data_IF_771769472025
#
_entry.id   IF_771769472025
#
_cell.length_a   1.000
_cell.length_b   1.000
_cell.length_c   1.000
_cell.angle_alpha   90.00
_cell.angle_beta   90.00
_cell.angle_gamma   90.00
#
_symmetry.space_group_name_H-M   'P 1'
#
loop_
_entity.id
_entity.type
_entity.pdbx_description
1 polymer ?
#
# COMPACT_ATOMS: atom_id res chain seq x y z
N UNK A 1 -34.58 -21.06 35.03
CA UNK A 1 -33.54 -22.58 34.57
C UNK A 1 -32.86 -21.84 33.57
N UNK A 2 -31.70 -21.48 33.84
CA UNK A 2 -30.32 -21.37 33.13
C UNK A 2 -30.40 -19.77 31.81
N UNK A 3 -30.04 -18.90 32.05
CA UNK A 3 -28.93 -18.31 31.44
C UNK A 3 -27.80 -18.01 31.58
N UNK A 4 -27.01 -18.85 32.05
CA UNK A 4 -25.28 -18.75 32.30
C UNK A 4 -25.25 -17.81 31.13
N UNK A 5 -25.36 -16.53 31.20
CA UNK A 5 -24.52 -15.53 30.10
C UNK A 5 -22.63 -15.72 30.70
N UNK A 6 -22.35 -16.92 30.46
CA UNK A 6 -20.87 -17.23 30.22
C UNK A 6 -19.90 -16.14 29.27
N UNK A 7 -20.04 -14.87 29.37
CA UNK A 7 -19.05 -14.18 28.33
C UNK A 7 -18.27 -13.50 29.39
N UNK A 8 -17.19 -12.71 28.91
CA UNK A 8 -16.11 -12.32 29.36
C UNK A 8 -15.99 -13.07 30.97
N UNK A 9 -14.63 -13.71 30.93
CA UNK A 9 -13.94 -14.32 31.93
C UNK A 9 -12.33 -13.73 31.71
N UNK A 10 -12.44 -12.36 31.56
CA UNK A 10 -10.85 -11.93 31.29
C UNK A 10 -10.62 -10.35 31.52
N UNK A 11 -11.92 -9.39 32.16
CA UNK A 11 -11.82 -8.21 32.71
C UNK A 11 -12.89 -8.37 33.24
N UNK A 12 -12.66 -8.05 34.76
CA UNK A 12 -13.47 -7.80 35.87
C UNK A 12 -14.93 -6.97 35.23
N UNK A 13 -16.01 -6.62 35.14
CA UNK A 13 -16.99 -5.65 34.77
C UNK A 13 -16.89 -4.49 36.34
N UNK A 14 -16.63 -3.47 35.57
CA UNK A 14 -16.48 -2.34 36.89
C UNK A 14 -17.95 -2.71 38.06
N UNK A 15 -17.74 -2.48 39.41
CA UNK A 15 -18.22 -2.92 40.44
C UNK A 15 -19.70 -1.93 39.77
N UNK A 16 -19.94 -0.99 39.79
CA UNK A 16 -20.74 0.24 39.30
C UNK A 16 -21.87 -0.37 38.41
N UNK A 17 -21.24 -1.08 37.37
CA UNK A 17 -22.21 -1.62 36.11
C UNK A 17 -22.57 -3.31 36.90
N UNK A 18 -21.76 -3.68 37.57
CA UNK A 18 -22.75 -4.75 38.36
C UNK A 18 -23.93 -4.59 39.30
N UNK A 19 -23.94 -3.53 40.00
CA UNK A 19 -24.78 -2.74 40.78
C UNK A 19 -25.64 -2.50 40.27
N UNK A 20 -25.88 -1.64 39.05
CA UNK A 20 -26.59 -1.71 38.06
C UNK A 20 -27.56 -2.50 37.62
N UNK A 21 -26.79 -3.31 37.11
CA UNK A 21 -27.39 -4.40 36.56
C UNK A 21 -28.74 -5.49 37.27
N UNK A 22 -27.93 -5.30 38.60
CA UNK A 22 -29.07 -5.39 39.59
C UNK A 22 -29.83 -4.70 40.01
N UNK A 23 -29.96 -3.24 39.89
CA UNK A 23 -30.74 -2.52 40.25
C UNK A 23 -32.65 -2.39 39.46
N UNK A 24 -33.58 -1.86 39.53
CA UNK A 24 -34.51 -1.96 39.40
C UNK A 24 -34.66 -0.40 37.99
N UNK A 25 -33.59 0.60 38.22
CA UNK A 25 -33.54 1.43 37.49
C UNK A 25 -33.11 1.45 36.11
N UNK A 26 -33.67 0.93 35.14
CA UNK A 26 -33.03 0.54 33.77
C UNK A 26 -32.43 1.72 32.86
N UNK A 27 -33.02 2.81 33.32
CA UNK A 27 -32.64 4.14 32.94
C UNK A 27 -30.94 4.63 33.30
N UNK A 28 -31.04 4.41 34.76
CA UNK A 28 -29.56 4.83 35.44
C UNK A 28 -28.70 3.52 34.71
N UNK A 29 -28.87 1.76 34.24
CA UNK A 29 -27.65 1.29 33.74
C UNK A 29 -27.87 1.66 32.32
N UNK A 30 -29.10 1.83 31.51
CA UNK A 30 -28.45 2.42 29.97
C UNK A 30 -27.61 3.62 30.29
N UNK A 31 -27.71 4.60 30.79
CA UNK A 31 -27.15 5.97 30.84
C UNK A 31 -25.27 5.20 31.40
N UNK A 32 -24.81 4.62 32.36
CA UNK A 32 -23.88 3.86 32.49
C UNK A 32 -23.11 3.32 31.45
N UNK A 33 -24.04 2.26 30.48
CA UNK A 33 -23.18 1.78 29.72
C UNK A 33 -23.02 2.91 28.12
N UNK A 34 -23.83 3.77 28.15
CA UNK A 34 -23.62 4.84 27.08
C UNK A 34 -22.30 5.05 27.32
N UNK A 35 -22.13 5.69 28.72
CA UNK A 35 -21.04 6.65 28.71
C UNK A 35 -19.67 5.41 28.75
N UNK A 36 -19.49 4.24 29.27
CA UNK A 36 -18.43 3.44 28.69
C UNK A 36 -18.34 2.58 27.57
N UNK A 37 -19.21 3.02 26.69
CA UNK A 37 -19.07 2.55 25.42
C UNK A 37 -18.49 4.09 24.80
N UNK A 38 -19.12 4.86 24.82
CA UNK A 38 -18.49 6.56 25.06
C UNK A 38 -16.88 6.58 25.29
N UNK A 39 -16.93 6.02 26.11
CA UNK A 39 -14.93 6.26 26.77
C UNK A 39 -14.67 5.13 25.81
N UNK A 40 -14.70 3.97 25.69
CA UNK A 40 -14.08 2.73 24.99
C UNK A 40 -13.77 3.35 23.62
N UNK A 41 -15.28 4.11 22.62
CA UNK A 41 -14.94 4.52 21.53
C UNK A 41 -14.18 5.78 21.57
N UNK A 42 -13.85 7.02 22.16
CA UNK A 42 -12.99 7.53 22.20
C UNK A 42 -11.34 7.12 22.24
N UNK A 43 -11.12 6.20 23.09
CA UNK A 43 -10.04 5.70 23.75
C UNK A 43 -9.39 4.74 22.36
N UNK A 44 -10.79 3.43 21.41
CA UNK A 44 -10.00 2.88 20.23
C UNK A 44 -9.88 4.30 19.10
N UNK A 45 -10.63 5.74 19.23
CA UNK A 45 -10.69 6.99 18.34
C UNK A 45 -8.76 7.13 17.92
N UNK A 46 -8.82 7.40 19.36
CA UNK A 46 -7.23 7.83 19.97
C UNK A 46 -6.09 7.06 19.27
N UNK A 47 -6.22 5.57 19.65
CA UNK A 47 -5.28 4.59 19.73
C UNK A 47 -5.40 4.33 18.26
N UNK A 48 -6.40 4.75 16.96
CA UNK A 48 -6.46 4.74 15.53
C UNK A 48 -5.64 5.86 15.10
N UNK A 49 -6.05 7.13 15.88
CA UNK A 49 -5.21 7.91 15.57
C UNK A 49 -3.73 8.49 15.51
N UNK A 50 -3.42 7.67 16.76
CA UNK A 50 -1.70 7.15 16.61
C UNK A 50 -1.51 6.48 15.85
N UNK A 51 -1.88 5.53 15.45
CA UNK A 51 -1.88 4.50 14.42
C UNK A 51 -1.60 4.84 13.48
N UNK A 52 -2.55 5.82 12.84
CA UNK A 52 -2.58 6.66 11.39
C UNK A 52 -1.48 7.35 11.17
N UNK A 53 -1.26 8.37 12.24
CA UNK A 53 0.05 9.17 12.46
C UNK A 53 1.47 8.43 12.52
N UNK A 54 1.28 7.34 13.31
CA UNK A 54 2.69 6.27 12.87
C UNK A 54 3.19 6.37 11.48
N UNK A 55 2.01 5.93 10.75
CA UNK A 55 1.59 5.32 9.82
C UNK A 55 2.56 6.51 8.58
N UNK A 56 1.32 7.53 8.83
CA UNK A 56 1.88 8.77 7.94
C UNK A 56 3.20 9.60 8.00
N UNK A 57 3.77 9.54 8.77
CA UNK A 57 5.46 9.18 9.38
C UNK A 57 6.18 8.39 8.54
N UNK A 58 5.72 7.16 8.47
CA UNK A 58 6.45 6.43 7.91
C UNK A 58 6.41 6.77 6.37
N UNK A 59 5.25 6.70 5.89
CA UNK A 59 5.29 7.22 4.04
C UNK A 59 5.37 8.28 4.13
N UNK A 60 5.77 9.36 4.93
CA UNK A 60 6.19 10.56 4.78
C UNK A 60 7.83 10.67 4.58
N UNK A 61 8.17 9.24 5.72
CA UNK A 61 10.20 9.71 5.75
C UNK A 61 10.05 8.74 4.66
N UNK A 62 9.43 8.23 4.37
CA UNK A 62 10.00 7.26 2.18
C UNK A 62 10.22 7.97 1.43
N UNK A 63 9.05 9.41 1.36
CA UNK A 63 8.56 10.55 0.44
C UNK A 63 9.90 11.38 0.29
N UNK A 64 10.08 11.57 1.46
CA UNK A 64 11.28 12.52 1.97
C UNK A 64 12.83 11.54 1.64
N UNK A 65 12.88 10.58 1.72
CA UNK A 65 13.83 9.77 1.40
C UNK A 65 14.82 10.13 -0.17
N UNK A 66 13.01 9.49 -0.60
CA UNK A 66 13.16 10.00 -2.54
C UNK A 66 13.49 11.68 -2.81
N UNK A 67 13.34 12.10 -1.91
CA UNK A 67 13.05 13.26 -2.40
C UNK A 67 14.92 14.18 -1.99
N UNK A 68 15.73 13.39 -1.66
CA UNK A 68 17.22 13.73 -1.77
C UNK A 68 17.50 13.08 -2.58
N UNK A 69 16.70 12.32 -3.31
CA UNK A 69 17.29 11.76 -4.40
C UNK A 69 16.75 12.37 -5.90
N UNK A 70 16.28 13.65 -5.82
CA UNK A 70 16.10 14.76 -6.64
C UNK A 70 14.12 14.26 -6.95
N UNK A 71 13.30 13.28 -6.23
CA UNK A 71 11.97 13.58 -6.72
C UNK A 71 10.85 14.26 -6.06
N UNK A 72 10.26 15.03 -6.45
CA UNK A 72 9.31 15.88 -5.66
C UNK A 72 8.46 15.17 -4.21
N UNK A 73 8.68 16.29 -3.51
CA UNK A 73 8.53 16.09 -2.04
C UNK A 73 6.37 15.03 -1.47
N UNK A 74 5.78 14.42 -2.55
CA UNK A 74 4.55 13.79 -1.46
C UNK A 74 4.53 12.62 -2.12
N UNK A 75 3.91 12.33 -0.93
CA UNK A 75 3.48 10.23 -1.26
C UNK A 75 3.25 9.96 -3.06
N UNK A 76 2.26 11.01 -2.81
CA UNK A 76 1.70 10.85 -5.04
C UNK A 76 3.04 11.00 -5.35
N UNK A 77 3.79 11.59 -5.50
CA UNK A 77 5.02 11.82 -6.53
C UNK A 77 5.53 10.71 -6.11
N UNK A 78 6.26 10.04 -5.18
CA UNK A 78 6.54 8.85 -4.80
C UNK A 78 6.16 7.98 -5.21
N UNK A 79 4.73 7.29 -4.86
CA UNK A 79 4.03 6.51 -6.05
C UNK A 79 4.15 6.60 -7.38
N UNK A 80 3.97 7.72 -7.64
CA UNK A 80 4.31 7.61 -9.48
C UNK A 80 5.57 7.41 -9.92
N UNK A 81 6.80 8.02 -8.98
CA UNK A 81 7.93 7.90 -9.42
C UNK A 81 8.17 6.16 -9.10
N UNK A 82 7.94 5.10 -8.16
CA UNK A 82 7.93 4.27 -8.55
C UNK A 82 6.96 3.17 -9.76
N UNK A 83 6.05 3.89 -9.88
CA UNK A 83 5.40 3.72 -11.17
C UNK A 83 6.21 3.81 -12.34
N UNK A 84 6.89 5.11 -12.58
CA UNK A 84 7.28 5.52 -13.61
C UNK A 84 9.05 4.47 -13.73
N UNK A 85 9.44 4.00 -12.76
CA UNK A 85 10.62 3.48 -12.72
C UNK A 85 10.13 1.42 -12.73
N UNK A 86 8.84 1.23 -12.51
CA UNK A 86 8.48 0.32 -12.74
C UNK A 86 8.38 0.03 -14.26
N UNK A 87 7.81 0.84 -15.01
CA UNK A 87 7.69 1.00 -16.81
C UNK A 87 8.74 1.22 -17.62
N UNK A 88 10.33 2.07 -16.91
CA UNK A 88 11.14 2.29 -17.43
C UNK A 88 11.92 0.67 -17.09
N UNK A 89 11.44 -0.16 -16.01
CA UNK A 89 12.53 -0.86 -16.46
C UNK A 89 11.68 -2.51 -16.87
N UNK A 90 10.43 -2.27 -16.64
CA UNK A 90 9.72 -2.83 -18.03
C UNK A 90 10.28 -3.10 -18.99
N UNK A 91 9.88 -1.46 -19.66
CA UNK A 91 10.67 -1.34 -21.30
C UNK A 91 11.95 -1.83 -21.40
N UNK A 92 12.97 -1.60 -20.89
CA UNK A 92 14.30 -1.69 -20.84
C UNK A 92 14.61 -3.41 -21.32
N UNK A 93 13.52 -4.11 -19.86
CA UNK A 93 13.70 -5.77 -20.07
C UNK A 93 13.51 -6.29 -21.54
N UNK A 94 12.16 -5.69 -21.95
CA UNK A 94 11.36 -6.11 -23.31
C UNK A 94 12.44 -6.10 -24.46
N UNK A 95 13.45 -4.50 -24.46
CA UNK A 95 14.35 -4.35 -25.51
C UNK A 95 15.31 -5.29 -25.35
N UNK A 96 15.87 -5.68 -24.23
CA UNK A 96 16.67 -7.07 -23.66
C UNK A 96 16.26 -7.72 -24.57
N UNK A 97 15.30 -8.80 -24.39
CA UNK A 97 14.55 -9.87 -25.03
C UNK A 97 14.59 -9.55 -26.13
N UNK A 98 13.84 -8.67 -26.86
CA UNK A 98 13.77 -8.23 -28.42
C UNK A 98 15.41 -8.14 -28.86
N UNK A 99 16.10 -7.85 -28.19
CA UNK A 99 17.64 -7.83 -28.68
C UNK A 99 18.55 -9.49 -28.75
N UNK A 100 17.67 -10.31 -27.82
CA UNK A 100 18.53 -11.08 -27.64
C UNK A 100 17.63 -12.44 -28.58
N UNK A 101 16.63 -12.15 -28.91
CA UNK A 101 16.02 -12.53 -29.85
C UNK A 101 16.06 -12.91 -31.18
N UNK A 102 16.69 -11.42 -31.59
CA UNK A 102 17.40 -10.61 -32.80
C UNK A 102 18.78 -11.46 -33.13
N UNK A 103 19.47 -11.20 -31.89
CA UNK A 103 20.68 -11.90 -31.99
C UNK A 103 20.87 -13.27 -31.80
N UNK A 104 20.55 -13.95 -31.32
CA UNK A 104 20.13 -15.33 -31.03
C UNK A 104 20.29 -16.05 -32.94
N UNK A 105 19.91 -15.86 -34.01
CA UNK A 105 19.43 -16.62 -35.36
C UNK A 105 20.51 -16.02 -35.99
N UNK A 106 21.23 -14.82 -35.49
CA UNK A 106 22.78 -14.20 -36.24
C UNK A 106 23.86 -15.19 -35.99
N UNK A 107 23.73 -16.01 -34.34
CA UNK A 107 25.14 -16.35 -33.87
C UNK A 107 24.64 -17.98 -34.37
N UNK A 108 23.60 -18.41 -34.59
CA UNK A 108 22.97 -19.92 -34.91
C UNK A 108 23.40 -19.66 -36.21
N UNK A 109 23.23 -19.21 -36.89
CA UNK A 109 23.96 -19.14 -38.13
C UNK A 109 25.37 -18.46 -38.34
N UNK A 110 25.82 -18.12 -37.56
CA UNK A 110 27.27 -18.04 -38.28
C UNK A 110 28.39 -18.86 -37.38
N UNK A 111 27.85 -19.46 -36.50
CA UNK A 111 28.45 -21.69 -36.35
C UNK A 111 27.92 -22.28 -37.63
N UNK A 112 26.59 -21.79 -37.64
CA UNK A 112 26.42 -22.81 -38.97
C UNK A 112 27.52 -22.94 -40.46
N UNK A 113 27.65 -21.46 -40.60
CA UNK A 113 28.70 -21.02 -41.61
C UNK A 113 30.52 -21.21 -41.54
N UNK A 114 30.54 -21.25 -40.27
CA UNK A 114 31.90 -21.46 -39.37
C UNK A 114 31.98 -22.99 -39.94
N UNK A 115 31.14 -23.93 -39.36
CA UNK A 115 30.85 -25.27 -39.79
C UNK A 115 31.30 -25.97 -41.06
N UNK A 116 30.34 -24.97 -42.33
CA UNK A 116 30.87 -25.41 -43.60
C UNK A 116 32.51 -24.96 -44.01
N UNK A 117 32.84 -24.22 -43.60
CA UNK A 117 34.65 -23.45 -43.64
C UNK A 117 35.08 -24.70 -43.25
N UNK A 118 34.79 -25.14 -42.05
CA UNK A 118 35.58 -25.80 -41.18
C UNK A 118 35.56 -27.34 -42.24
N UNK A 119 34.68 -28.07 -42.47
CA UNK A 119 34.24 -29.04 -43.03
C UNK A 119 34.91 -29.02 -44.72
N UNK A 120 34.95 -28.35 -45.00
CA UNK A 120 35.91 -27.49 -46.84
C UNK A 120 37.49 -27.20 -46.47
N UNK A 121 37.86 -27.02 -45.70
CA UNK A 121 39.32 -26.43 -45.38
C UNK A 121 40.12 -27.64 -44.61
N UNK A 122 41.08 -27.54 -44.77
CA UNK A 122 41.97 -28.52 -44.10
C UNK A 122 42.55 -27.82 -43.17
N UNK A 123 42.77 -28.44 -42.27
CA UNK A 123 43.12 -27.70 -40.43
C UNK A 123 44.87 -26.80 -40.74
N UNK A 124 44.85 -27.08 -41.86
CA UNK A 124 46.58 -25.94 -42.11
C UNK A 124 46.08 -24.90 -42.61
N UNK A 125 45.25 -24.19 -43.14
CA UNK A 125 44.55 -22.99 -43.83
C UNK A 125 44.26 -22.02 -42.68
N UNK A 126 44.40 -21.17 -43.09
CA UNK A 126 43.79 -19.53 -42.19
C UNK A 126 42.32 -19.78 -42.20
N UNK A 127 41.65 -20.21 -43.40
CA UNK A 127 40.34 -19.94 -43.29
C UNK A 127 39.81 -21.28 -42.04
N UNK A 128 40.39 -21.80 -42.24
CA UNK A 128 40.11 -23.19 -41.22
C UNK A 128 39.88 -22.49 -39.84
N UNK A 129 41.22 -22.51 -39.34
CA UNK A 129 41.80 -21.49 -37.77
C UNK A 129 40.56 -20.60 -37.78
N UNK A 130 40.51 -19.40 -38.26
CA UNK A 130 39.54 -18.36 -38.39
C UNK A 130 38.01 -18.74 -38.24
N UNK A 131 37.93 -19.80 -39.23
CA UNK A 131 36.38 -20.35 -38.69
C UNK A 131 35.94 -20.99 -37.48
N UNK A 132 37.21 -22.03 -36.66
CA UNK A 132 37.45 -22.58 -35.86
C UNK A 132 36.86 -21.31 -34.63
N UNK A 133 37.69 -19.98 -35.12
CA UNK A 133 37.33 -18.80 -33.72
C UNK A 133 35.98 -18.95 -34.07
N UNK A 134 35.19 -18.37 -35.32
CA UNK A 134 34.34 -17.22 -35.30
C UNK A 134 32.91 -18.78 -34.82
N UNK A 135 33.08 -19.76 -35.22
CA UNK A 135 32.07 -20.95 -34.16
C UNK A 135 32.31 -20.82 -32.77
N UNK A 136 33.40 -20.74 -32.21
CA UNK A 136 33.38 -20.41 -30.40
C UNK A 136 32.81 -19.35 -30.09
N UNK A 137 33.18 -18.29 -30.85
CA UNK A 137 32.26 -17.36 -30.86
C UNK A 137 30.92 -17.01 -31.00
N UNK A 138 30.55 -17.92 -31.76
CA UNK A 138 29.05 -17.73 -32.48
C UNK A 138 28.42 -18.71 -31.25
N UNK A 139 29.20 -19.49 -30.69
CA UNK A 139 28.61 -20.15 -29.72
C UNK A 139 28.36 -19.83 -28.10
N UNK A 140 29.46 -19.47 -27.42
CA UNK A 140 29.35 -18.65 -26.73
C UNK A 140 28.60 -17.75 -26.78
N UNK A 141 27.86 -16.45 -28.10
CA UNK A 141 27.00 -15.59 -27.88
C UNK A 141 25.74 -16.03 -27.98
N UNK A 142 25.62 -17.25 -28.24
CA UNK A 142 24.67 -18.57 -28.33
C UNK A 142 24.23 -18.63 -26.86
N UNK A 143 24.80 -18.55 -25.86
CA UNK A 143 24.83 -19.29 -24.39
C UNK A 143 24.61 -18.30 -23.90
N UNK A 144 25.43 -16.96 -23.97
CA UNK A 144 25.71 -15.93 -22.58
C UNK A 144 24.14 -15.25 -23.31
N UNK A 145 23.16 -15.28 -24.49
CA UNK A 145 22.16 -14.57 -24.66
C UNK A 145 21.07 -15.49 -24.39
N UNK A 146 21.12 -16.37 -24.24
CA UNK A 146 20.26 -17.74 -23.59
C UNK A 146 20.29 -17.05 -21.91
N UNK A 147 21.32 -17.05 -21.11
CA UNK A 147 21.82 -16.67 -20.12
C UNK A 147 21.23 -15.36 -19.93
N UNK A 148 21.20 -14.03 -20.72
CA UNK A 148 20.89 -12.99 -20.43
C UNK A 148 18.90 -13.20 -20.31
N UNK A 149 18.08 -13.88 -21.28
CA UNK A 149 16.60 -14.31 -21.22
C UNK A 149 16.66 -14.84 -19.94
N UNK A 150 17.25 -16.23 -19.44
CA UNK A 150 17.29 -16.76 -17.79
C UNK A 150 17.00 -15.36 -17.29
N UNK A 151 18.38 -14.82 -16.92
CA UNK A 151 18.43 -13.66 -15.64
C UNK A 151 16.70 -12.72 -15.78
N UNK A 152 16.47 -12.53 -17.02
CA UNK A 152 15.53 -11.53 -17.18
C UNK A 152 14.17 -12.12 -16.29
N UNK A 153 13.84 -12.96 -15.98
CA UNK A 153 12.70 -13.45 -14.83
C UNK A 153 12.77 -12.97 -13.45
N UNK A 154 13.82 -12.70 -13.17
CA UNK A 154 13.71 -12.01 -11.88
C UNK A 154 13.30 -10.64 -12.01
N UNK A 155 13.07 -9.90 -12.81
CA UNK A 155 12.82 -8.64 -13.65
C UNK A 155 11.29 -8.55 -13.25
N UNK A 156 10.07 -9.86 -14.14
CA UNK A 156 9.24 -10.20 -13.95
C UNK A 156 9.22 -10.01 -12.38
N UNK A 157 9.37 -10.75 -11.28
CA UNK A 157 9.46 -10.98 -10.35
C UNK A 157 9.11 -10.03 -8.96
N UNK A 158 10.74 -9.17 -9.59
CA UNK A 158 11.18 -7.59 -9.16
C UNK A 158 9.76 -6.72 -9.58
N UNK A 159 9.38 -6.24 -10.19
CA UNK A 159 8.57 -5.62 -11.02
C UNK A 159 6.62 -6.23 -10.20
N UNK A 160 6.46 -7.17 -10.03
CA UNK A 160 5.46 -8.01 -9.49
C UNK A 160 5.28 -7.21 -7.83
N UNK A 161 6.64 -7.39 -7.18
CA UNK A 161 7.36 -6.82 -5.72
C UNK A 161 6.89 -5.55 -5.43
N UNK A 162 7.20 -4.68 -6.87
CA UNK A 162 7.42 -3.46 -6.61
C UNK A 162 6.03 -2.98 -7.02
N UNK A 163 5.14 -3.43 -7.62
CA UNK A 163 3.48 -3.33 -7.90
C UNK A 163 2.88 -3.38 -6.54
N UNK A 164 3.04 -4.34 -5.89
CA UNK A 164 2.24 -4.42 -4.73
C UNK A 164 3.01 -3.82 -3.19
N UNK A 165 4.01 -3.00 -3.74
CA UNK A 165 4.45 -1.53 -2.73
C UNK A 165 3.58 -0.51 -3.33
N UNK A 166 3.45 -0.56 -4.21
CA UNK A 166 2.97 0.87 -5.08
C UNK A 166 1.53 0.66 -4.53
N UNK A 167 1.01 -0.27 -4.61
CA UNK A 167 -0.60 -0.64 -4.14
C UNK A 167 -0.67 -0.28 -2.47
N UNK A 168 0.11 -1.18 -1.64
CA UNK A 168 0.41 -0.49 -0.18
C UNK A 168 0.37 0.92 -0.04
N UNK A 169 0.92 1.12 -0.79
CA UNK A 169 0.96 2.91 -0.13
C UNK A 169 0.30 3.74 -0.58
N UNK A 170 -0.46 3.20 -1.65
CA UNK A 170 -1.86 3.80 -1.94
C UNK A 170 -3.04 3.42 -0.95
N UNK A 171 -3.18 2.30 -0.72
CA UNK A 171 -3.93 2.07 0.49
C UNK A 171 -4.15 2.72 1.85
N UNK A 172 -2.64 2.79 2.20
CA UNK A 172 -2.26 3.63 3.66
C UNK A 172 -3.07 5.01 3.32
N UNK A 173 -2.65 5.74 1.77
CA UNK A 173 -2.82 6.93 1.67
C UNK A 173 -4.55 7.14 1.91
N UNK A 174 -5.15 6.14 1.25
CA UNK A 174 -6.75 6.14 1.16
C UNK A 174 -6.87 5.69 3.08
N UNK A 175 -6.77 5.11 3.88
CA UNK A 175 -7.27 4.75 4.80
C UNK A 175 -7.00 5.98 5.96
N UNK A 176 -5.94 7.00 6.02
CA UNK A 176 -5.54 8.38 6.51
C UNK A 176 -6.66 9.21 5.91
N UNK A 177 -6.43 9.05 4.55
CA UNK A 177 -7.81 10.50 4.01
C UNK A 177 -9.29 10.38 4.77
N UNK A 178 -9.82 8.51 4.63
CA UNK A 178 -10.79 8.41 5.42
C UNK A 178 -10.92 8.65 7.05
N UNK A 179 -9.65 8.51 7.60
CA UNK A 179 -9.40 8.91 9.21
C UNK A 179 -9.60 10.56 9.24
N UNK A 180 -8.89 11.18 8.47
CA UNK A 180 -9.30 12.57 8.40
C UNK A 180 -10.13 12.92 8.25
N UNK A 181 -11.00 12.61 7.26
CA UNK A 181 -12.70 12.75 6.57
C UNK A 181 -13.42 12.70 8.30
N UNK A 182 -13.37 11.05 8.79
CA UNK A 182 -14.37 10.58 10.09
C UNK A 182 -14.28 11.93 11.30
N UNK A 183 -12.36 12.36 11.23
CA UNK A 183 -12.49 13.43 12.40
C UNK A 183 -12.87 14.29 12.49
N UNK A 184 -12.46 14.85 11.19
CA UNK A 184 -13.18 16.28 10.58
C UNK A 184 -14.77 16.54 11.02
N UNK A 185 -15.40 15.01 10.45
CA UNK A 185 -16.86 15.05 10.56
C UNK A 185 -17.22 15.17 11.98
N UNK A 186 -16.66 14.37 12.71
CA UNK A 186 -16.83 14.80 14.59
C UNK A 186 -16.48 16.31 14.78
N UNK A 187 -16.10 16.40 14.44
CA UNK A 187 -15.59 18.28 14.91
C UNK A 187 -16.68 19.02 14.46
N UNK A 188 -17.10 18.62 13.53
CA UNK A 188 -17.97 19.55 12.82
C UNK A 188 -19.53 18.79 13.65
N UNK A 189 -19.41 17.89 13.96
CA UNK A 189 -21.01 17.70 14.62
C UNK A 189 -20.81 18.32 16.38
N UNK A 190 -19.88 18.24 16.68
CA UNK A 190 -20.21 19.37 18.21
C UNK A 190 -20.47 20.70 17.80
N UNK A 191 -19.62 21.22 16.70
CA UNK A 191 -19.95 22.46 16.26
C UNK A 191 -21.24 22.95 16.01
N UNK A 192 -22.08 21.90 15.54
CA UNK A 192 -23.74 21.95 14.92
C UNK A 192 -24.19 21.63 16.54
N UNK A 193 -24.14 20.71 17.44
CA UNK A 193 -24.75 20.91 18.11
C UNK A 193 -24.71 22.19 19.45
N UNK A 194 -23.46 23.20 19.21
CA UNK A 194 -23.48 23.85 20.07
C UNK A 194 -24.01 25.17 19.48
N UNK A 195 -24.97 25.11 18.51
CA UNK A 195 -25.80 25.94 17.55
C UNK A 195 -27.16 25.79 17.93
N UNK A 196 -27.67 25.01 18.77
CA UNK A 196 -29.19 25.46 19.17
C UNK A 196 -29.01 26.62 19.87
N UNK A 197 -29.17 27.86 19.19
CA UNK A 197 -29.35 29.38 19.19
C UNK A 197 -30.72 29.60 19.76
N UNK A 198 -31.07 29.49 20.71
CA UNK A 198 -32.11 29.62 21.57
C UNK A 198 -32.58 31.14 21.00
N UNK A 199 -33.18 31.48 19.94
CA UNK A 199 -33.50 33.54 19.45
C UNK A 199 -34.69 33.07 18.66
N UNK A 200 -36.17 32.46 19.46
CA UNK A 200 -36.97 32.81 18.94
C UNK A 200 -37.64 34.01 19.94
N UNK A 201 -37.80 35.10 19.78
CA UNK A 201 -38.08 35.91 21.18
C UNK A 201 -39.94 35.30 21.03
N UNK A 202 -40.54 34.55 20.47
CA UNK A 202 -41.54 33.39 20.68
C UNK A 202 -41.70 32.51 21.70
N UNK A 203 -40.70 32.28 22.31
CA UNK A 203 -40.43 31.59 23.52
C UNK A 203 -40.68 32.26 24.93
N UNK A 204 -39.67 33.35 24.50
CA UNK A 204 -39.48 34.13 25.71
C UNK A 204 -40.79 34.66 26.14
N UNK A 205 -41.83 35.16 24.73
CA UNK A 205 -43.40 35.54 24.99
C UNK A 205 -44.52 34.67 25.93
N UNK A 206 -44.14 33.20 25.16
CA UNK A 206 -45.12 32.21 25.95
C UNK A 206 -44.46 32.14 27.07
N UNK A 207 -43.08 32.09 27.81
CA UNK A 207 -43.08 32.34 29.15
C UNK A 207 -43.52 33.53 30.65
N UNK A 208 -43.69 34.61 29.18
CA UNK A 208 -43.81 35.17 29.88
C UNK A 208 -45.56 35.73 30.20
N UNK A 209 -46.30 34.90 29.06
CA UNK A 209 -47.38 34.46 29.45
C UNK A 209 -47.97 34.11 30.05
N UNK A 210 -47.31 32.71 30.74
CA UNK A 210 -47.16 31.46 31.40
C UNK A 210 -47.50 31.81 33.28
N UNK A 211 -46.92 33.45 33.20
CA UNK A 211 -46.64 33.65 34.56
C UNK A 211 -47.34 35.36 34.92
N UNK A 212 -47.93 35.60 33.79
CA UNK A 212 -49.16 36.25 34.17
C UNK A 212 -49.05 38.02 34.25
N UNK A 213 -47.88 38.56 33.01
CA UNK A 213 -47.63 39.30 32.74
C UNK A 213 -47.84 40.10 31.18
#
# INVERSE_FOLDING_TARGET
>A
MNAQVSLMAGESMPQELHDLLNSADGVAFEQALDVLVRQREQRMFRALGLLARDLHDAVRRLGGDLAQEGVPGSVADARQHLQDVLEMSSQAAHRTLDFAERMRPQAEALSENAVAVIDGTPEGDVAHVLARQAQSFANECRDGLADFVVAQSWQDLSGQRIKKVVNFIGSVENSLLELVSLTGALANGEAAAAQVKVTSQDEADRLLSEFGF
#
